data_IF_877253360653
#
_entry.id   IF_877253360653
#
_cell.length_a   1.000
_cell.length_b   1.000
_cell.length_c   1.000
_cell.angle_alpha   90.00
_cell.angle_beta   90.00
_cell.angle_gamma   90.00
#
_symmetry.space_group_name_H-M   'P 1'
#
loop_
_entity.id
_entity.type
_entity.pdbx_description
1 polymer ?
#
# COMPACT_ATOMS: atom_id res chain seq x y z
N UNK A 1 1.68 -10.24 16.28
CA UNK A 1 1.27 -10.96 14.72
C UNK A 1 2.82 -11.41 14.37
N UNK A 2 2.94 -12.98 13.74
CA UNK A 2 4.21 -12.73 13.40
C UNK A 2 4.66 -12.20 12.04
N UNK A 3 5.80 -11.88 11.43
CA UNK A 3 6.04 -11.01 10.34
C UNK A 3 6.45 -12.38 9.74
N UNK A 4 6.03 -12.70 8.53
CA UNK A 4 6.11 -13.42 7.86
C UNK A 4 6.67 -12.96 6.53
N UNK A 5 7.04 -12.17 6.48
CA UNK A 5 7.61 -11.01 5.00
C UNK A 5 8.54 -9.40 5.60
N UNK A 6 9.55 -9.45 5.71
CA UNK A 6 10.38 -8.61 6.15
C UNK A 6 11.07 -7.68 4.36
N UNK A 7 10.93 -6.36 4.15
CA UNK A 7 11.73 -6.22 3.21
C UNK A 7 12.30 -4.55 3.53
N UNK A 8 13.29 -4.47 3.39
CA UNK A 8 14.57 -3.63 4.33
C UNK A 8 14.44 -2.54 2.61
N UNK A 9 14.80 -1.12 2.94
CA UNK A 9 15.23 -0.08 2.15
C UNK A 9 15.82 -0.33 0.56
N UNK A 10 16.83 -1.53 0.84
CA UNK A 10 17.49 -1.65 -0.39
C UNK A 10 16.53 -2.40 -1.55
N UNK A 11 15.48 -3.46 -1.34
CA UNK A 11 14.04 -3.71 -2.01
C UNK A 11 13.27 -2.88 -2.31
N UNK A 12 12.79 -1.99 -1.29
CA UNK A 12 11.58 -1.36 -1.22
C UNK A 12 11.98 0.13 -2.29
N UNK A 13 13.25 0.49 -2.07
CA UNK A 13 13.14 1.59 -3.20
C UNK A 13 13.56 1.60 -4.41
N UNK A 14 13.61 0.39 -5.01
CA UNK A 14 14.05 -0.27 -6.41
C UNK A 14 12.67 -0.62 -7.01
N UNK A 15 11.91 0.09 -8.29
CA UNK A 15 10.79 0.05 -8.68
C UNK A 15 10.56 -1.18 -9.24
N UNK A 16 12.06 -1.75 -10.33
CA UNK A 16 11.86 -3.01 -11.02
C UNK A 16 11.34 -4.14 -9.77
N UNK A 17 12.45 -4.05 -8.50
CA UNK A 17 11.67 -5.54 -7.70
C UNK A 17 10.42 -4.89 -6.88
N UNK A 18 10.42 -3.53 -6.05
CA UNK A 18 9.42 -3.48 -5.50
C UNK A 18 8.31 -4.12 -6.37
N UNK A 19 7.97 -3.19 -7.55
CA UNK A 19 6.83 -3.37 -8.44
C UNK A 19 6.42 -4.74 -8.68
N UNK A 20 7.26 -5.56 -8.72
CA UNK A 20 6.69 -7.04 -8.74
C UNK A 20 6.49 -7.99 -7.95
N UNK A 21 6.67 -7.45 -6.58
CA UNK A 21 6.18 -7.80 -5.76
C UNK A 21 4.86 -7.67 -4.67
N UNK A 22 3.77 -8.61 -4.90
CA UNK A 22 2.48 -8.22 -4.74
C UNK A 22 1.91 -8.82 -3.05
N UNK A 23 1.06 -8.17 -2.31
CA UNK A 23 0.39 -8.32 -1.39
C UNK A 23 -0.57 -8.52 -1.40
N UNK A 24 -1.68 -9.45 -0.77
CA UNK A 24 -3.15 -9.58 -1.26
C UNK A 24 -3.62 -9.61 0.79
N UNK A 25 -4.86 -8.94 0.78
CA UNK A 25 -5.81 -9.10 2.00
C UNK A 25 -7.11 -9.51 1.51
N UNK A 26 -7.90 -10.24 2.49
CA UNK A 26 -8.97 -10.65 1.74
C UNK A 26 -9.71 -10.79 3.13
N UNK A 27 -11.12 -10.29 2.74
CA UNK A 27 -12.49 -9.92 3.55
C UNK A 27 -12.63 -11.58 4.14
N UNK A 28 -12.74 -12.39 2.97
CA UNK A 28 -13.51 -14.27 3.92
C UNK A 28 -14.71 -14.33 3.08
N UNK A 29 -15.06 -13.71 2.19
CA UNK A 29 -16.31 -13.56 1.29
C UNK A 29 -16.15 -13.47 -0.23
N UNK A 30 -14.43 -13.37 -0.83
CA UNK A 30 -14.41 -13.05 -1.58
C UNK A 30 -14.01 -11.67 -2.75
N UNK A 31 -13.66 -11.17 -1.51
CA UNK A 31 -13.47 -9.57 -1.83
C UNK A 31 -12.36 -9.65 -1.33
N UNK A 32 -11.36 -8.47 -1.51
CA UNK A 32 -9.78 -8.30 -1.62
C UNK A 32 -9.40 -7.03 -1.71
N UNK A 33 -8.54 -6.18 -0.82
CA UNK A 33 -7.76 -5.52 -1.63
C UNK A 33 -6.18 -6.19 -2.06
N UNK A 34 -5.74 -5.57 -2.84
CA UNK A 34 -3.97 -5.93 -3.58
C UNK A 34 -3.84 -4.83 -4.14
N UNK A 35 -2.29 -5.07 -4.33
CA UNK A 35 -1.43 -4.06 -5.08
C UNK A 35 -0.18 -4.66 -4.71
N UNK A 36 1.02 -3.75 -5.35
CA UNK A 36 2.37 -3.99 -5.08
C UNK A 36 2.72 -3.22 -3.95
N UNK A 37 4.21 -4.06 -3.30
CA UNK A 37 4.74 -3.21 -2.44
C UNK A 37 5.27 -1.76 -3.02
N UNK A 38 5.68 -1.09 -4.16
CA UNK A 38 5.89 0.07 -4.66
C UNK A 38 4.83 1.09 -4.62
N UNK A 39 3.81 0.56 -4.29
CA UNK A 39 1.88 1.31 -4.33
C UNK A 39 1.99 1.36 -5.82
N UNK A 40 2.29 1.32 -7.11
CA UNK A 40 2.06 1.69 -8.04
C UNK A 40 1.12 0.17 -8.59
N UNK A 41 0.08 0.54 -9.65
CA UNK A 41 -0.38 -0.73 -10.23
C UNK A 41 0.34 -0.89 -11.17
N UNK A 42 0.13 -2.27 -11.56
CA UNK A 42 0.47 -3.44 -12.47
C UNK A 42 -0.53 -4.35 -13.36
N UNK A 43 -1.73 -4.67 -12.56
CA UNK A 43 -2.33 -5.05 -12.79
C UNK A 43 -4.18 -5.05 -12.86
N UNK A 44 -4.82 -5.14 -13.57
CA UNK A 44 -6.01 -4.86 -13.65
C UNK A 44 -7.20 -4.68 -12.24
N UNK A 45 -6.42 -6.18 -11.48
CA UNK A 45 -7.12 -6.60 -10.35
C UNK A 45 -6.19 -6.45 -8.85
N UNK A 46 -5.51 -5.06 -9.09
CA UNK A 46 -4.77 -4.08 -7.75
C UNK A 46 -5.78 -2.97 -8.08
N UNK A 47 -6.46 -3.05 -6.34
CA UNK A 47 -7.36 -2.27 -6.13
C UNK A 47 -7.46 -2.17 -3.97
N UNK A 48 -7.79 -0.96 -3.67
CA UNK A 48 -7.68 -1.30 -2.20
C UNK A 48 -9.28 -1.54 -1.82
N UNK A 49 -10.16 -1.94 -2.86
CA UNK A 49 -11.63 -2.41 -2.52
C UNK A 49 -12.39 -3.15 -3.85
N UNK A 50 -11.56 -4.39 -4.02
CA UNK A 50 -12.28 -5.68 -5.14
C UNK A 50 -13.42 -6.40 -4.52
N UNK A 51 -14.54 -5.46 -4.45
CA UNK A 51 -15.49 -5.88 -3.48
C UNK A 51 -16.61 -7.03 -4.94
N UNK A 52 -16.74 -8.63 -3.66
CA UNK A 52 -17.70 -9.47 -4.42
C UNK A 52 -19.05 -8.81 -4.31
N UNK A 53 -19.61 -8.90 -5.27
CA UNK A 53 -21.43 -8.04 -4.93
C UNK A 53 -22.27 -9.11 -4.67
N UNK A 54 -21.51 -10.33 -5.41
CA UNK A 54 -22.35 -11.72 -5.15
C UNK A 54 -21.89 -12.30 -5.21
N UNK A 55 -21.25 -12.58 -3.72
CA UNK A 55 -20.23 -13.39 -3.08
C UNK A 55 -20.23 -14.75 -3.59
N UNK A 56 -19.41 -15.93 -4.05
CA UNK A 56 -18.05 -15.37 -4.07
C UNK A 56 -17.47 -14.97 -5.43
N UNK A 57 -18.41 -14.67 -6.12
CA UNK A 57 -18.59 -14.37 -7.55
C UNK A 57 -18.98 -12.67 -8.10
N UNK A 58 -18.84 -12.29 -9.16
CA UNK A 58 -18.95 -10.87 -8.97
C UNK A 58 -18.07 -9.50 -8.76
N UNK A 59 -16.87 -9.73 -8.53
CA UNK A 59 -16.28 -9.09 -8.24
C UNK A 59 -15.85 -7.38 -9.24
N UNK A 60 -16.33 -6.26 -8.06
CA UNK A 60 -16.63 -5.22 -8.49
C UNK A 60 -15.33 -4.47 -8.29
N UNK A 61 -14.11 -3.59 -9.01
CA UNK A 61 -13.24 -2.56 -8.22
C UNK A 61 -14.25 -1.56 -8.07
N UNK A 62 -14.25 -1.32 -7.00
CA UNK A 62 -14.62 -0.02 -5.76
C UNK A 62 -13.69 1.06 -5.59
N UNK A 63 -12.88 0.68 -5.42
CA UNK A 63 -11.78 1.80 -4.66
C UNK A 63 -10.33 1.11 -5.17
N UNK A 64 -9.96 2.18 -6.30
CA UNK A 64 -8.23 1.61 -7.16
C UNK A 64 -7.27 2.10 -6.19
N UNK A 65 -7.11 2.60 -5.37
CA UNK A 65 -6.19 3.70 -5.15
C UNK A 65 -6.20 4.52 -3.87
N UNK A 66 -5.98 5.18 -3.00
CA UNK A 66 -5.40 6.34 -2.82
C UNK A 66 -3.96 7.03 -2.69
N UNK A 67 -4.03 8.14 -3.26
CA UNK A 67 -2.90 8.70 -3.44
C UNK A 67 -2.24 9.68 -2.23
N UNK A 68 -2.26 9.34 -1.14
CA UNK A 68 -1.26 10.29 -0.10
C UNK A 68 -0.03 10.79 -0.47
N UNK A 69 -0.95 12.20 0.30
CA UNK A 69 0.50 13.14 0.37
C UNK A 69 0.33 13.83 1.79
N UNK A 70 1.87 13.82 2.04
CA UNK A 70 1.80 14.05 3.76
C UNK A 70 2.35 15.43 3.64
N UNK A 71 1.71 16.74 4.30
CA UNK A 71 2.25 18.12 4.88
C UNK A 71 3.21 17.69 6.06
N UNK A 72 4.73 17.58 6.03
CA UNK A 72 5.54 17.92 7.43
C UNK A 72 6.54 18.87 7.18
N UNK A 73 6.59 20.03 8.10
CA UNK A 73 7.82 20.84 8.16
C UNK A 73 7.90 22.18 6.99
N UNK A 74 6.69 22.10 6.48
CA UNK A 74 6.24 22.75 5.34
C UNK A 74 6.47 22.10 4.02
N UNK A 75 7.31 20.67 4.06
CA UNK A 75 7.07 20.11 2.14
C UNK A 75 5.73 19.00 2.50
N UNK A 76 5.47 19.38 0.98
CA UNK A 76 4.48 18.42 0.71
C UNK A 76 5.00 16.95 0.15
N UNK A 77 4.72 15.83 0.33
CA UNK A 77 5.75 14.86 0.38
C UNK A 77 4.41 13.59 -0.28
N UNK A 78 4.53 13.48 -1.30
CA UNK A 78 3.80 12.07 -1.86
C UNK A 78 4.26 10.64 -1.31
N UNK A 79 3.32 9.91 -0.95
CA UNK A 79 3.99 8.27 -0.34
C UNK A 79 3.49 7.38 -1.41
N UNK A 80 2.65 7.88 -2.81
CA UNK A 80 1.76 6.93 -3.83
C UNK A 80 3.16 6.77 -4.75
N UNK A 81 2.62 6.26 -5.84
CA UNK A 81 3.54 5.84 -7.04
C UNK A 81 2.80 5.56 -8.34
N UNK A 82 2.24 6.46 -9.57
CA UNK A 82 2.08 5.88 -10.61
C UNK A 82 3.14 5.18 -11.57
N UNK A 83 2.65 4.25 -12.52
CA UNK A 83 2.65 4.28 -13.89
C UNK A 83 2.69 4.62 -15.01
N UNK A 84 3.44 5.52 -15.96
CA UNK A 84 3.02 5.97 -17.04
C UNK A 84 3.02 5.44 -17.67
N UNK A 85 2.63 5.16 -19.12
CA UNK A 85 3.65 4.59 -20.66
C UNK A 85 4.72 5.24 -20.91
N UNK A 86 4.41 6.73 -20.39
CA UNK A 86 5.44 7.29 -21.77
C UNK A 86 6.63 8.10 -20.34
N UNK A 87 5.74 8.68 -19.57
CA UNK A 87 6.46 9.58 -18.73
C UNK A 87 7.15 8.46 -17.43
N UNK A 88 7.30 7.47 -17.39
CA UNK A 88 7.72 6.18 -16.51
C UNK A 88 7.07 6.36 -14.98
N UNK A 89 8.02 6.47 -13.79
CA UNK A 89 6.99 6.38 -12.77
C UNK A 89 6.68 7.42 -12.11
N UNK A 90 5.86 8.22 -11.60
CA UNK A 90 5.76 9.42 -11.14
C UNK A 90 4.50 9.39 -10.08
N UNK A 91 4.20 10.22 -9.11
CA UNK A 91 5.31 10.44 -8.20
C UNK A 91 5.85 9.52 -7.55
N UNK A 92 7.85 9.66 -6.99
CA UNK A 92 8.34 8.45 -6.55
C UNK A 92 8.39 7.97 -5.10
N UNK A 93 7.19 7.95 -4.53
CA UNK A 93 6.64 7.76 -3.50
C UNK A 93 7.17 6.61 -3.15
N UNK A 94 7.67 5.44 -4.04
CA UNK A 94 8.08 3.96 -3.30
C UNK A 94 9.34 4.38 -2.50
N UNK A 95 10.38 5.83 -3.03
CA UNK A 95 11.51 5.93 -2.78
C UNK A 95 11.94 6.28 -1.42
N UNK A 96 10.57 6.32 -0.50
CA UNK A 96 9.87 6.92 0.99
C UNK A 96 9.42 5.86 1.80
N UNK A 97 9.71 4.59 1.04
CA UNK A 97 9.63 3.37 1.68
C UNK A 97 10.78 2.91 2.42
N UNK A 98 10.91 2.97 3.49
CA UNK A 98 12.04 2.80 4.26
C UNK A 98 11.66 0.99 4.63
N UNK A 99 11.08 0.44 4.87
CA UNK A 99 10.73 -1.10 5.11
C UNK A 99 9.02 -0.82 4.63
N UNK A 100 8.70 -2.52 4.13
CA UNK A 100 7.71 -3.58 4.67
C UNK A 100 7.61 -4.54 5.20
N UNK A 101 6.85 -4.79 5.69
CA UNK A 101 6.65 -5.81 6.54
C UNK A 101 5.04 -6.77 5.94
N UNK A 102 4.92 -7.84 5.93
CA UNK A 102 3.75 -8.64 5.85
C UNK A 102 3.47 -9.54 7.46
N UNK A 103 3.00 -8.20 8.07
CA UNK A 103 2.21 -8.90 9.44
C UNK A 103 0.73 -9.87 9.22
N UNK A 104 1.61 -11.17 9.73
CA UNK A 104 0.41 -12.37 9.36
C UNK A 104 -0.16 -12.16 7.76
N UNK A 105 -1.35 -11.89 7.30
CA UNK A 105 -2.34 -10.96 6.36
C UNK A 105 -2.10 -9.65 5.83
N UNK A 106 -1.33 -8.83 7.07
CA UNK A 106 -1.10 -7.37 7.23
C UNK A 106 -0.39 -6.72 6.24
N UNK A 107 -0.11 -6.03 5.34
CA UNK A 107 0.84 -5.19 4.41
C UNK A 107 1.39 -4.21 5.40
N UNK A 108 2.16 -3.82 5.81
CA UNK A 108 2.76 -2.64 6.13
C UNK A 108 3.70 -1.83 6.54
N UNK A 109 3.68 -0.62 5.59
CA UNK A 109 4.57 0.25 4.87
C UNK A 109 5.13 1.01 6.56
N UNK A 110 6.19 1.61 6.64
CA UNK A 110 7.08 2.30 7.10
C UNK A 110 7.55 3.51 6.47
N UNK A 111 7.90 4.78 6.63
CA UNK A 111 7.67 5.83 5.60
C UNK A 111 8.71 6.72 5.77
N UNK A 112 9.98 7.05 5.64
CA UNK A 112 10.91 8.21 6.32
C UNK A 112 10.67 9.16 5.61
N UNK A 113 10.24 10.63 6.49
CA UNK A 113 9.36 11.85 6.35
C UNK A 113 10.64 12.63 6.62
N UNK A 114 11.79 13.07 6.65
CA UNK A 114 13.05 13.45 6.82
C UNK A 114 12.96 13.02 8.08
N UNK A 115 13.25 13.59 9.65
CA UNK A 115 13.37 13.05 10.46
C UNK A 115 12.02 12.09 11.25
N UNK A 116 11.03 12.16 10.50
CA UNK A 116 9.98 11.63 11.27
C UNK A 116 9.09 10.43 10.39
N UNK A 117 8.93 9.23 10.78
CA UNK A 117 8.67 8.10 10.95
C UNK A 117 7.08 7.66 10.24
N UNK A 118 5.92 7.34 9.59
CA UNK A 118 4.66 7.13 9.36
C UNK A 118 4.84 5.35 8.96
N UNK A 119 3.87 5.04 9.67
CA UNK A 119 3.21 4.01 9.87
C UNK A 119 2.53 3.66 8.96
N UNK A 120 2.01 2.99 7.56
CA UNK A 120 0.78 2.48 6.87
C UNK A 120 0.09 1.05 7.23
N UNK A 121 -1.09 0.60 7.08
CA UNK A 121 -1.49 -0.34 7.32
C UNK A 121 -2.54 -0.53 6.33
N UNK A 122 -2.90 -1.67 5.92
CA UNK A 122 -4.48 -1.71 5.03
C UNK A 122 -5.12 -3.45 5.45
N UNK A 123 -5.99 -3.40 5.99
CA UNK A 123 -6.81 -4.09 6.82
C UNK A 123 -8.19 -4.40 6.25
N UNK A 124 -9.04 -5.55 6.33
CA UNK A 124 -10.35 -5.83 5.43
C UNK A 124 -10.95 -6.08 6.76
N UNK A 125 -12.19 -5.30 6.56
CA UNK A 125 -12.90 -6.15 7.56
C UNK A 125 -13.67 -7.60 6.98
N UNK A 126 -13.91 -8.29 8.07
CA UNK A 126 -14.14 -10.05 7.74
C UNK A 126 -15.81 -10.03 7.75
N UNK A 127 -16.16 -10.31 6.64
CA UNK A 127 -17.42 -10.86 6.29
C UNK A 127 -18.48 -9.28 5.75
N UNK A 128 -17.28 -8.48 5.52
CA UNK A 128 -17.95 -6.82 4.55
C UNK A 128 -16.63 -6.39 3.59
N UNK A 129 -17.54 -6.13 2.46
CA UNK A 129 -16.96 -5.06 1.45
C UNK A 129 -15.98 -4.00 2.14
N UNK A 130 -15.44 -3.89 3.23
CA UNK A 130 -14.78 -3.03 3.67
C UNK A 130 -13.26 -2.97 4.00
N UNK A 131 -12.55 -1.81 3.55
CA UNK A 131 -11.05 -1.68 3.67
C UNK A 131 -10.44 -0.63 4.38
N UNK A 132 -9.66 -0.72 5.41
CA UNK A 132 -9.34 -0.14 6.23
C UNK A 132 -8.42 0.70 6.08
N UNK A 133 -7.45 1.83 5.65
CA UNK A 133 -6.23 2.12 5.72
C UNK A 133 -6.01 3.07 7.21
N UNK A 134 -4.94 2.49 8.10
CA UNK A 134 -4.88 2.98 9.19
C UNK A 134 -3.69 3.56 9.03
N UNK A 135 -3.01 4.53 9.44
CA UNK A 135 -1.53 5.50 9.46
C UNK A 135 -1.49 5.65 11.23
N UNK A 136 -0.27 5.81 11.91
CA UNK A 136 0.12 5.73 12.62
C UNK A 136 1.56 6.39 12.43
N UNK A 137 1.72 7.45 13.74
CA UNK A 137 3.02 8.69 13.55
C UNK A 137 3.57 8.28 14.62
N UNK A 138 4.61 7.34 14.30
CA UNK A 138 5.60 6.55 15.10
C UNK A 138 6.81 7.02 15.67
N UNK A 139 7.23 8.34 14.58
CA UNK A 139 7.98 9.21 15.58
C UNK A 139 8.27 10.70 15.03
N UNK A 140 7.94 11.81 15.30
CA UNK A 140 7.92 12.96 14.26
C UNK A 140 9.17 14.27 15.81
N UNK A 141 9.77 14.68 15.43
CA UNK A 141 10.20 15.98 15.98
C UNK A 141 9.14 16.96 16.02
N UNK A 142 9.20 18.25 17.43
CA UNK A 142 8.07 19.37 17.62
C UNK A 142 9.31 20.71 16.43
#
# INVERSE_FOLDING_TARGET
METVVDLGRGTTADPLVSGRLEWLVTNGIGGYASGTVAGFRTRRYHGLLIAALRPPLGRTLLVSKADETVRYQGLSVPLFADRHVVEGIAPLGFQRIDRFRLEGTTPVWTFSLSDALLEKRILMERGANTTYLRYDLLRAYE
#
